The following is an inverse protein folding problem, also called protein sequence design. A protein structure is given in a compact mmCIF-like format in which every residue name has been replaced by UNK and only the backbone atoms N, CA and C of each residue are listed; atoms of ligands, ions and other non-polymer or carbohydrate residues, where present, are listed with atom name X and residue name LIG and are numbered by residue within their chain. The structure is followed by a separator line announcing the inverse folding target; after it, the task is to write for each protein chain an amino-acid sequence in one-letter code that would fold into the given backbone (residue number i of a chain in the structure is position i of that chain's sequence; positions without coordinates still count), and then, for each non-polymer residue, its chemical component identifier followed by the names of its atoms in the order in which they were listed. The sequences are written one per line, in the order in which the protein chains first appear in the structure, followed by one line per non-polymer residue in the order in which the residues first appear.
data_IF_871803991837
#
_entry.id   IF_871803991837
#
_cell.length_a   1.000
_cell.length_b   1.000
_cell.length_c   1.000
_cell.angle_alpha   90.00
_cell.angle_beta   90.00
_cell.angle_gamma   90.00
#
_symmetry.space_group_name_H-M   'P 1'
#
loop_
_entity.id
_entity.type
_entity.pdbx_description
1 polymer ?
#
# COMPACT_ATOMS: atom_id res chain seq x y z
N UNK A 1 -14.35 30.73 12.39
CA UNK A 1 -13.90 29.30 11.88
C UNK A 1 -13.92 29.04 10.09
N UNK A 2 -13.19 29.45 9.34
CA UNK A 2 -13.31 28.71 8.09
C UNK A 2 -13.25 27.42 7.80
N UNK A 3 -14.68 26.43 7.76
CA UNK A 3 -14.82 25.29 7.51
C UNK A 3 -13.99 25.18 6.39
N UNK A 4 -12.62 24.44 6.29
CA UNK A 4 -11.65 24.17 5.76
C UNK A 4 -12.52 22.84 4.74
N UNK A 5 -12.89 22.90 3.12
CA UNK A 5 -13.53 21.46 2.69
C UNK A 5 -12.68 20.63 2.49
N UNK A 6 -13.19 19.46 3.57
CA UNK A 6 -12.08 18.65 3.47
C UNK A 6 -12.14 17.67 1.94
N UNK A 7 -11.12 17.19 1.18
CA UNK A 7 -10.25 16.74 0.34
C UNK A 7 -11.40 15.38 0.50
N UNK A 8 -12.75 15.40 -0.52
CA UNK A 8 -13.71 14.43 -0.81
C UNK A 8 -12.81 13.74 -2.12
N UNK A 9 -12.86 11.88 -1.77
CA UNK A 9 -12.28 11.11 -2.41
C UNK A 9 -12.74 9.92 -2.83
N UNK A 10 -13.30 9.73 -4.16
CA UNK A 10 -14.20 8.34 -4.49
C UNK A 10 -14.01 7.17 -3.68
N UNK A 11 -15.49 6.64 -3.36
CA UNK A 11 -15.75 5.51 -2.44
C UNK A 11 -16.26 4.75 -2.90
N UNK A 12 -15.53 3.16 -3.83
CA UNK A 12 -16.38 2.29 -4.46
C UNK A 12 -17.35 1.28 -3.93
N UNK A 13 -18.58 1.10 -4.09
CA UNK A 13 -20.19 0.50 -3.60
C UNK A 13 -19.33 -0.74 -3.39
N UNK A 14 -18.59 -1.40 -4.36
CA UNK A 14 -18.80 -2.56 -4.45
C UNK A 14 -17.14 -3.04 -4.13
N UNK A 15 -16.61 -2.59 -4.14
CA UNK A 15 -14.97 -2.62 -3.06
C UNK A 15 -15.25 -2.97 -1.81
N UNK A 16 -16.05 -1.44 -1.44
CA UNK A 16 -16.62 -1.89 0.29
C UNK A 16 -16.95 -2.94 0.95
N UNK A 17 -17.76 -3.36 0.01
CA UNK A 17 -19.07 -4.47 -0.07
C UNK A 17 -17.75 -5.60 0.25
N UNK A 18 -16.98 -6.01 -0.87
CA UNK A 18 -15.78 -6.73 -0.62
C UNK A 18 -15.38 -7.13 0.25
N UNK A 19 -14.99 -5.93 0.99
CA UNK A 19 -13.68 -5.79 1.87
C UNK A 19 -14.54 -6.02 3.35
N UNK A 20 -16.40 -5.76 3.32
CA UNK A 20 -17.40 -5.89 4.56
C UNK A 20 -17.55 -7.51 4.69
N UNK A 21 -17.89 -8.24 3.62
CA UNK A 21 -17.71 -9.75 3.15
C UNK A 21 -16.55 -10.44 4.07
N UNK A 22 -15.16 -9.97 3.58
CA UNK A 22 -13.97 -10.63 3.88
C UNK A 22 -13.74 -10.90 4.98
N UNK A 23 -14.30 -9.46 5.68
CA UNK A 23 -14.13 -9.29 7.29
C UNK A 23 -15.17 -10.11 8.19
N UNK A 24 -16.39 -10.38 7.51
CA UNK A 24 -17.66 -11.16 8.26
C UNK A 24 -18.45 -9.68 8.90
N UNK A 25 -18.08 -8.62 8.19
CA UNK A 25 -18.26 -7.15 9.62
C UNK A 25 -19.52 -6.71 8.43
N UNK A 26 -20.01 -5.66 9.07
CA UNK A 26 -21.02 -4.81 8.61
C UNK A 26 -21.32 -2.97 8.70
N UNK A 27 -21.80 -2.04 8.37
CA UNK A 27 -21.70 -0.66 8.46
C UNK A 27 -21.92 -0.46 9.58
N UNK A 28 -23.38 -1.47 10.43
CA UNK A 28 -23.94 -0.98 11.72
C UNK A 28 -22.73 -1.08 12.40
N UNK A 29 -22.15 -2.48 12.75
CA UNK A 29 -21.00 -3.06 13.32
C UNK A 29 -19.46 -2.15 13.46
N UNK A 30 -19.53 -2.07 12.06
CA UNK A 30 -18.21 -0.72 11.91
C UNK A 30 -18.29 1.08 12.32
N UNK A 31 -19.81 1.18 12.54
CA UNK A 31 -19.88 2.75 12.90
C UNK A 31 -20.43 2.45 14.47
N UNK A 32 -20.17 1.22 15.58
CA UNK A 32 -20.15 1.06 16.97
C UNK A 32 -18.39 1.59 17.34
N UNK A 33 -17.58 0.66 16.21
CA UNK A 33 -16.39 0.42 16.45
C UNK A 33 -15.54 2.00 17.09
N UNK A 34 -15.21 2.57 18.00
CA UNK A 34 -14.16 3.24 18.81
C UNK A 34 -13.27 3.47 17.43
N UNK A 35 -12.36 2.18 17.26
CA UNK A 35 -11.40 2.60 16.71
C UNK A 35 -11.81 3.31 15.16
N UNK A 36 -12.71 3.18 14.52
CA UNK A 36 -13.41 4.17 13.66
C UNK A 36 -13.28 5.10 13.75
N UNK A 37 -13.80 5.93 14.36
CA UNK A 37 -14.08 7.31 14.90
C UNK A 37 -15.09 7.93 14.02
N UNK A 38 -16.17 7.17 13.32
CA UNK A 38 -17.27 7.81 12.66
C UNK A 38 -18.22 6.76 12.93
N UNK A 39 -19.67 6.92 13.39
CA UNK A 39 -20.49 6.56 13.30
C UNK A 39 -20.98 5.81 11.65
N UNK A 40 -22.08 4.81 11.64
CA UNK A 40 -22.78 4.09 10.32
C UNK A 40 -23.39 4.86 9.23
N UNK A 41 -23.87 6.32 10.39
CA UNK A 41 -24.73 7.25 8.99
C UNK A 41 -23.70 7.99 8.43
N UNK A 42 -22.58 8.04 8.46
CA UNK A 42 -21.29 8.91 7.93
C UNK A 42 -20.82 7.80 6.68
N UNK A 43 -20.63 6.66 7.04
CA UNK A 43 -20.40 5.77 6.25
C UNK A 43 -21.79 5.43 5.09
N UNK A 44 -22.57 5.44 5.08
CA UNK A 44 -23.88 5.27 4.48
C UNK A 44 -24.57 6.37 3.71
N UNK A 45 -24.01 7.78 4.14
CA UNK A 45 -23.93 9.22 3.52
C UNK A 45 -22.77 9.03 2.26
N UNK A 46 -21.59 8.46 2.62
CA UNK A 46 -19.88 8.24 2.02
C UNK A 46 -20.87 7.47 0.50
N UNK A 47 -21.33 6.28 1.15
CA UNK A 47 -21.97 5.48 0.00
C UNK A 47 -22.91 6.10 -1.15
N UNK A 48 -24.23 6.70 -0.48
CA UNK A 48 -24.88 7.09 -1.26
C UNK A 48 -24.07 8.37 -2.42
N UNK A 49 -23.47 9.33 -1.69
CA UNK A 49 -22.80 10.27 -2.76
C UNK A 49 -21.60 10.10 -3.10
N UNK A 50 -20.82 8.50 -3.11
CA UNK A 50 -19.82 7.61 -3.70
C UNK A 50 -18.69 8.20 -3.77
N UNK A 51 -18.68 9.48 -2.32
CA UNK A 51 -17.35 10.12 -1.43
C UNK A 51 -17.41 10.32 -0.57
N UNK A 52 -16.00 10.09 0.18
CA UNK A 52 -15.73 10.22 1.68
C UNK A 52 -14.35 11.19 1.92
N UNK A 53 -14.60 11.78 3.33
CA UNK A 53 -13.23 12.34 3.61
C UNK A 53 -11.61 11.22 3.20
N UNK A 54 -10.66 11.92 3.13
CA UNK A 54 -9.95 11.06 3.32
C UNK A 54 -9.17 10.12 4.04
N UNK A 55 -9.67 10.93 5.65
CA UNK A 55 -9.55 10.35 6.60
C UNK A 55 -10.33 8.96 7.30
N UNK A 56 -11.87 8.99 7.00
CA UNK A 56 -13.10 8.36 6.68
C UNK A 56 -12.31 7.16 5.84
N UNK A 57 -11.84 7.68 4.79
CA UNK A 57 -11.78 6.25 4.04
C UNK A 57 -10.03 5.83 4.00
N UNK A 58 -9.71 6.09 4.63
CA UNK A 58 -8.18 5.65 5.61
C UNK A 58 -8.68 4.66 7.09
N UNK A 59 -9.18 5.32 7.91
CA UNK A 59 -10.34 4.90 8.98
C UNK A 59 -10.78 3.14 8.64
N UNK A 60 -11.49 3.52 7.16
CA UNK A 60 -12.31 2.57 6.80
C UNK A 60 -11.08 1.07 6.25
N UNK A 61 -10.04 1.50 5.82
CA UNK A 61 -9.20 0.72 5.45
C UNK A 61 -8.06 0.16 6.64
N UNK A 62 -7.99 1.07 7.25
CA UNK A 62 -7.29 0.17 8.64
C UNK A 62 -7.89 -0.61 9.42
N UNK A 63 -9.73 -0.62 9.61
CA UNK A 63 -10.66 -1.12 10.62
C UNK A 63 -11.03 -2.33 9.32
N UNK A 64 -10.77 -2.13 8.46
CA UNK A 64 -10.89 -3.47 6.98
C UNK A 64 -9.48 -4.08 7.03
N UNK A 65 -8.35 -3.74 7.34
CA UNK A 65 -7.05 -4.19 6.57
C UNK A 65 -7.44 -4.68 5.33
N UNK A 66 -7.68 -2.90 4.59
CA UNK A 66 -7.44 -3.20 3.00
C UNK A 66 -7.03 -1.91 2.74
N UNK A 67 -6.11 -1.75 2.01
CA UNK A 67 -5.80 -0.36 0.76
C UNK A 67 -6.84 0.10 0.60
N UNK A 68 -6.68 1.83 0.74
CA UNK A 68 -7.85 2.95 0.71
C UNK A 68 -7.93 3.24 -0.98
N UNK A 69 -6.68 2.73 -2.03
CA UNK A 69 -6.49 3.12 -2.77
C UNK A 69 -7.48 1.89 -3.91
N UNK A 70 -7.57 1.05 -3.33
CA UNK A 70 -8.67 -0.32 -3.21
C UNK A 70 -10.00 0.37 -3.06
N UNK A 71 -10.35 0.11 -1.92
CA UNK A 71 -11.54 0.73 -1.50
C UNK A 71 -12.59 2.25 -1.89
N UNK A 72 -11.54 3.20 -2.85
CA UNK A 72 -11.39 4.26 -3.65
C UNK A 72 -12.38 3.51 -5.26
N UNK A 73 -11.59 2.50 -5.72
CA UNK A 73 -11.84 2.23 -6.71
C UNK A 73 -10.91 2.71 -8.05
N UNK A 74 -9.60 2.51 -7.30
CA UNK A 74 -8.24 3.61 -8.72
C UNK A 74 -8.46 2.54 -8.99
N UNK A 75 -8.03 1.30 -9.09
CA UNK A 75 -7.44 0.02 -9.87
C UNK A 75 -7.95 -0.39 -10.53
N UNK A 76 -9.82 -0.06 -10.21
CA UNK A 76 -10.88 -0.43 -11.43
C UNK A 76 -10.38 0.88 -12.41
N UNK A 77 -10.24 2.33 -12.30
CA UNK A 77 -10.54 3.13 -13.01
C UNK A 77 -9.00 3.15 -14.19
N UNK A 78 -7.92 2.60 -13.13
CA UNK A 78 -7.01 1.99 -13.79
C UNK A 78 -6.79 1.03 -15.24
N UNK A 79 -7.70 -0.25 -14.38
CA UNK A 79 -7.97 -1.54 -15.70
C UNK A 79 -8.87 -1.17 -16.61
N UNK A 80 -9.90 0.34 -16.37
CA UNK A 80 -10.72 0.71 -17.70
C UNK A 80 -9.69 1.71 -18.67
N UNK A 81 -8.91 2.44 -17.83
CA UNK A 81 -8.07 2.82 -18.75
C UNK A 81 -6.92 2.40 -19.79
N UNK A 82 -6.45 1.19 -18.72
CA UNK A 82 -5.45 0.02 -19.86
C UNK A 82 -6.50 -0.67 -20.73
N UNK A 83 -7.25 -1.30 -20.70
CA UNK A 83 -8.40 -2.41 -21.47
C UNK A 83 -8.76 -0.73 -22.74
N UNK A 84 -8.84 0.28 -23.09
CA UNK A 84 -9.45 1.01 -23.70
C UNK A 84 -10.65 0.90 -24.40
N UNK A 85 -11.18 0.00 -23.81
CA UNK A 85 -13.10 -0.31 -24.10
C UNK A 85 -13.10 -1.69 -24.72
N UNK A 86 -12.13 -2.04 -24.69
CA UNK A 86 -11.94 -3.83 -24.58
C UNK A 86 -12.71 -4.62 -23.30
N UNK A 87 -13.82 -4.46 -23.30
CA UNK A 87 -14.90 -5.12 -22.30
C UNK A 87 -14.18 -6.61 -21.88
N UNK A 88 -13.16 -7.29 -22.71
CA UNK A 88 -12.96 -8.64 -22.34
C UNK A 88 -11.43 -8.79 -21.98
N UNK A 89 -10.77 -7.26 -22.13
CA UNK A 89 -9.81 -7.49 -21.41
C UNK A 89 -9.90 -6.97 -19.98
N UNK A 90 -10.95 -5.93 -20.11
CA UNK A 90 -11.20 -5.56 -18.88
C UNK A 90 -11.76 -6.54 -17.62
N UNK A 91 -12.64 -7.39 -18.47
CA UNK A 91 -12.96 -8.43 -17.11
C UNK A 91 -11.85 -8.94 -16.68
N UNK A 92 -10.78 -9.48 -17.61
CA UNK A 92 -9.51 -10.05 -17.31
C UNK A 92 -8.81 -9.45 -15.91
N UNK A 93 -8.60 -8.03 -16.36
CA UNK A 93 -8.13 -7.60 -15.38
C UNK A 93 -9.03 -7.22 -14.06
N UNK A 94 -10.14 -7.17 -14.16
CA UNK A 94 -11.49 -6.78 -12.73
C UNK A 94 -11.13 -8.20 -11.83
N UNK A 95 -11.19 -9.12 -12.46
CA UNK A 95 -10.93 -10.68 -11.93
C UNK A 95 -10.16 -10.76 -10.89
N UNK A 96 -8.71 -9.78 -11.13
CA UNK A 96 -7.28 -9.71 -10.88
C UNK A 96 -7.70 -8.84 -9.14
N UNK A 97 -9.05 -7.85 -8.82
CA UNK A 97 -8.83 -7.06 -8.37
C UNK A 97 -10.43 -7.59 -6.96
N UNK A 98 -9.16 -8.08 -5.99
CA UNK A 98 -9.66 -8.17 -4.94
C UNK A 98 -9.44 -8.05 -3.85
N UNK A 99 -10.55 -7.65 -2.92
CA UNK A 99 -9.89 -7.04 -1.72
C UNK A 99 -9.05 -7.92 -0.71
N UNK A 100 -9.10 -9.20 -0.25
CA UNK A 100 -8.03 -9.84 -0.05
C UNK A 100 -6.52 -9.85 -0.72
N UNK A 101 -6.22 -9.35 -1.48
CA UNK A 101 -5.01 -8.91 -2.47
C UNK A 101 -4.68 -8.15 -1.93
N UNK A 102 -5.09 -6.98 -1.55
CA UNK A 102 -4.79 -5.43 -1.16
C UNK A 102 -5.32 -4.68 0.35
N UNK A 103 -4.25 -5.43 1.49
CA UNK A 103 -4.39 -5.46 2.84
C UNK A 103 -3.82 -3.96 3.41
N UNK A 104 -4.27 -3.76 4.32
CA UNK A 104 -3.27 -1.82 4.58
C UNK A 104 -2.49 -1.86 4.59
N UNK A 105 -1.79 -3.22 4.95
CA UNK A 105 0.29 -3.30 4.90
C UNK A 105 0.42 -2.95 3.79
N UNK A 106 -0.17 -3.14 2.30
CA UNK A 106 0.64 -2.12 0.99
C UNK A 106 0.24 -0.78 0.96
N UNK A 107 -0.63 0.07 2.06
CA UNK A 107 -0.42 1.44 2.23
C UNK A 107 0.79 1.95 2.89
N UNK A 108 1.31 1.10 3.88
CA UNK A 108 1.95 1.01 4.80
C UNK A 108 3.46 1.30 4.14
N UNK A 109 3.40 -0.11 3.09
CA UNK A 109 4.64 -0.46 2.26
C UNK A 109 5.07 1.21 1.39
N UNK A 110 4.33 1.10 1.04
CA UNK A 110 3.81 2.48 0.01
C UNK A 110 3.88 4.15 0.32
N UNK A 111 3.85 4.27 1.60
CA UNK A 111 3.70 5.54 2.50
C UNK A 111 4.90 6.32 1.86
N UNK A 112 4.99 7.05 1.76
CA UNK A 112 6.51 8.36 1.79
C UNK A 112 6.33 8.27 3.46
N UNK A 113 7.32 8.39 3.68
CA UNK A 113 7.44 8.75 5.30
C UNK A 113 8.32 9.98 4.94
N UNK A 114 7.67 11.64 4.89
CA UNK A 114 8.33 12.58 4.99
C UNK A 114 8.73 13.18 3.87
N UNK A 115 8.76 12.27 2.64
CA UNK A 115 9.03 12.24 1.10
C UNK A 115 10.28 11.01 0.89
N UNK A 116 10.56 10.65 1.66
CA UNK A 116 11.40 9.12 1.42
C UNK A 116 10.60 8.19 1.42
N UNK A 117 11.47 7.04 0.28
CA UNK A 117 10.84 5.98 0.46
C UNK A 117 11.13 4.84 1.74
N UNK A 118 10.04 4.40 2.10
CA UNK A 118 10.32 3.43 3.44
C UNK A 118 11.23 2.94 3.66
N UNK A 119 11.97 2.22 2.75
CA UNK A 119 13.28 1.32 2.53
C UNK A 119 14.35 2.55 2.91
N UNK A 120 14.59 3.49 2.72
CA UNK A 120 15.72 4.58 3.22
C UNK A 120 15.40 5.23 4.62
N UNK A 121 14.41 4.93 5.09
CA UNK A 121 14.08 5.54 6.31
C UNK A 121 14.55 4.13 7.36
N UNK A 122 13.98 2.27 6.95
CA UNK A 122 14.34 1.08 7.56
C UNK A 122 16.23 1.62 7.80
N UNK A 123 16.61 2.01 6.62
CA UNK A 123 18.44 2.02 6.57
C UNK A 123 18.98 3.07 7.21
N UNK A 124 18.06 4.12 7.03
CA UNK A 124 18.20 5.35 7.89
C UNK A 124 18.54 5.01 9.70
N UNK A 125 17.38 4.41 10.08
CA UNK A 125 17.20 3.54 11.59
C UNK A 125 17.99 2.52 12.00
N UNK A 126 18.62 1.93 11.22
CA UNK A 126 18.95 0.32 11.01
C UNK A 126 20.83 1.43 11.39
N UNK A 127 20.86 2.66 10.93
CA UNK A 127 22.28 2.95 10.60
C UNK A 127 22.83 3.66 12.38
N UNK A 128 21.00 4.44 12.57
CA UNK A 128 21.45 5.51 13.69
C UNK A 128 21.52 4.63 14.96
N UNK A 129 20.94 3.34 14.96
CA UNK A 129 20.98 2.77 16.08
C UNK A 129 21.93 1.98 16.81
N UNK A 130 22.84 1.81 15.62
CA UNK A 130 24.58 1.48 15.53
C UNK A 130 25.46 2.55 15.44
N UNK A 131 25.08 3.53 15.64
CA UNK A 131 26.09 4.85 15.93
C UNK A 131 26.44 5.36 14.45
N UNK A 132 25.83 4.69 13.83
CA UNK A 132 26.65 4.93 12.10
C UNK A 132 25.91 6.36 11.51
N UNK A 133 26.49 7.04 10.92
CA UNK A 133 26.02 7.78 10.35
C UNK A 133 25.15 7.97 8.83
N UNK A 134 24.31 8.29 8.31
CA UNK A 134 24.08 8.16 6.85
C UNK A 134 25.07 8.50 6.12
N UNK A 135 25.63 9.82 6.37
CA UNK A 135 26.90 10.81 5.59
C UNK A 135 27.58 9.11 5.23
N UNK A 136 28.26 8.29 6.12
CA UNK A 136 29.37 6.83 6.45
C UNK A 136 28.71 6.12 5.33
N UNK A 137 27.29 5.97 4.83
CA UNK A 137 26.67 5.22 3.71
C UNK A 137 26.58 6.09 2.74
N UNK A 138 26.27 6.95 2.33
CA UNK A 138 26.19 8.09 1.11
C UNK A 138 27.62 8.14 0.46
N UNK A 139 28.84 8.17 1.64
CA UNK A 139 30.10 8.39 1.27
C UNK A 139 30.36 7.10 0.32
N UNK A 140 29.94 6.11 0.32
CA UNK A 140 30.38 4.71 -0.27
C UNK A 140 30.17 4.84 -1.55
N UNK A 141 30.55 3.92 -2.73
CA UNK A 141 30.25 3.88 -3.78
C UNK A 141 29.18 3.68 -4.14
N UNK A 142 28.37 3.23 -5.62
CA UNK A 142 26.94 2.57 -5.41
C UNK A 142 27.13 1.11 -5.08
N UNK A 143 28.41 0.16 -5.71
CA UNK A 143 28.88 -0.74 -5.77
C UNK A 143 28.60 -1.47 -4.40
N UNK A 144 29.25 -0.19 -3.19
CA UNK A 144 29.47 -1.31 -2.21
C UNK A 144 28.20 -0.66 -1.19
N UNK A 145 27.30 0.52 -1.64
CA UNK A 145 25.84 0.39 -0.96
C UNK A 145 25.17 -0.65 -1.45
N UNK A 146 25.07 -0.83 -2.70
CA UNK A 146 24.23 -1.87 -3.06
C UNK A 146 24.62 -3.53 -2.38
N UNK A 147 25.64 -3.38 -2.43
CA UNK A 147 26.52 -5.36 -1.61
C UNK A 147 26.05 -5.14 -0.28
N UNK A 148 26.09 -3.70 0.83
CA UNK A 148 25.50 -3.69 1.77
C UNK A 148 24.26 -3.93 1.90
N UNK A 149 23.10 -3.14 1.04
CA UNK A 149 21.91 -3.80 1.48
C UNK A 149 21.49 -4.73 0.96
N UNK A 150 22.35 -5.20 0.16
CA UNK A 150 22.29 -7.11 -0.20
C UNK A 150 22.47 -8.03 0.89
N UNK A 151 23.70 -7.57 1.32
CA UNK A 151 24.33 -8.45 2.42
C UNK A 151 23.62 -8.59 3.82
N UNK A 152 23.01 -6.80 4.10
CA UNK A 152 21.57 -6.74 5.33
C UNK A 152 20.05 -7.56 5.07
N UNK A 153 19.55 -7.66 3.64
CA UNK A 153 18.05 -8.28 3.39
C UNK A 153 18.85 -9.74 3.59
N UNK A 154 20.10 -10.56 2.98
CA UNK A 154 20.96 -11.79 3.44
C UNK A 154 20.40 -11.88 4.46
N UNK A 155 20.81 -11.20 5.71
CA UNK A 155 20.99 -11.60 7.08
C UNK A 155 19.74 -11.72 7.82
N UNK A 156 18.70 -10.87 7.50
CA UNK A 156 17.44 -10.66 7.90
C UNK A 156 16.15 -11.22 7.56
N UNK A 157 16.00 -11.66 6.34
CA UNK A 157 14.96 -12.65 5.48
C UNK A 157 15.53 -13.82 6.44
N UNK A 158 16.20 -14.31 6.92
CA UNK A 158 16.03 -16.04 7.20
C UNK A 158 15.67 -15.72 8.96
N UNK A 159 16.41 -14.62 9.69
CA UNK A 159 15.46 -13.90 10.74
C UNK A 159 14.02 -14.38 10.94
N UNK A 160 14.09 -13.38 9.92
CA UNK A 160 12.05 -13.54 9.96
C UNK A 160 11.03 -14.69 9.84
N UNK A 161 11.94 -15.19 8.78
CA UNK A 161 11.39 -16.77 8.05
C UNK A 161 11.24 -18.04 9.08
N UNK A 162 12.59 -17.36 10.44
CA UNK A 162 12.55 -18.50 11.58
C UNK A 162 11.52 -18.21 12.38
N UNK A 163 10.82 -17.05 12.87
CA UNK A 163 9.97 -16.77 13.45
C UNK A 163 8.41 -16.38 13.19
N UNK A 164 8.44 -16.71 11.70
CA UNK A 164 6.92 -16.18 10.50
C UNK A 164 6.80 -17.23 9.29
N UNK A 165 5.96 -18.20 9.80
CA UNK A 165 5.09 -18.76 8.65
C UNK A 165 4.82 -18.25 7.31
N UNK A 166 4.23 -17.17 7.85
CA UNK A 166 3.25 -16.45 6.89
C UNK A 166 3.26 -15.49 6.86
N UNK A 167 2.83 -14.59 5.63
CA UNK A 167 2.54 -12.85 5.17
C UNK A 167 1.57 -12.60 6.05
N UNK A 168 1.05 -11.35 5.90
CA UNK A 168 -0.49 -10.83 6.53
C UNK A 168 -1.50 -11.16 5.65
N UNK A 169 -1.18 -11.66 4.42
CA UNK A 169 -2.28 -12.30 3.62
C UNK A 169 -2.22 -13.84 3.59
N UNK A 170 -2.21 -14.54 5.12
CA UNK A 170 -2.33 -15.87 5.15
C UNK A 170 -1.50 -16.63 4.14
N UNK A 171 -0.50 -16.16 3.37
CA UNK A 171 0.45 -17.05 2.00
C UNK A 171 1.45 -17.08 2.64
N UNK A 172 2.26 -18.30 2.16
CA UNK A 172 3.22 -18.93 2.22
C UNK A 172 4.62 -17.18 2.13
N UNK A 173 5.56 -17.04 3.29
CA UNK A 173 6.81 -15.80 2.50
C UNK A 173 7.35 -16.25 1.50
N UNK A 174 7.50 -16.94 0.95
CA UNK A 174 8.06 -16.79 -0.34
C UNK A 174 7.64 -17.14 -1.74
N UNK A 175 7.65 -16.42 -2.50
CA UNK A 175 8.90 -15.67 -2.56
C UNK A 175 9.06 -14.18 -1.91
N UNK A 176 7.89 -14.24 -1.90
CA UNK A 176 7.80 -12.52 -1.60
C UNK A 176 8.28 -12.21 -0.78
N UNK A 177 9.30 -12.49 0.30
CA UNK A 177 10.10 -12.34 1.34
C UNK A 177 11.31 -11.08 1.00
N UNK A 178 11.56 -12.07 -0.55
CA UNK A 178 13.09 -11.84 -0.91
C UNK A 178 13.05 -10.67 -2.25
N UNK A 179 11.32 -10.21 -2.08
CA UNK A 179 11.14 -8.88 -3.33
C UNK A 179 12.22 -7.43 -2.93
N UNK A 180 12.20 -7.35 -1.74
CA UNK A 180 13.33 -6.36 -1.74
C UNK A 180 14.67 -6.24 -1.98
N UNK A 181 15.78 -7.77 -1.77
CA UNK A 181 16.51 -7.70 -2.00
C UNK A 181 16.26 -7.86 -4.04
N UNK A 182 15.96 -8.69 -4.50
CA UNK A 182 15.44 -8.57 -5.60
C UNK A 182 15.53 -7.37 -6.33
N UNK A 183 14.63 -6.53 -6.24
CA UNK A 183 15.01 -5.34 -6.03
C UNK A 183 16.06 -4.58 -5.92
N UNK A 184 16.80 -4.43 -5.07
CA UNK A 184 17.94 -3.82 -5.00
C UNK A 184 19.06 -4.46 -6.08
N UNK A 185 18.73 -6.26 -6.32
CA UNK A 185 19.85 -6.37 -7.20
C UNK A 185 19.63 -6.17 -8.52
N UNK A 186 18.21 -6.11 -9.26
CA UNK A 186 17.98 -5.96 -9.82
C UNK A 186 18.49 -4.07 -10.77
N UNK A 187 18.24 -3.14 -9.50
CA UNK A 187 18.28 -1.98 -10.01
C UNK A 187 19.85 -1.54 -10.53
N UNK A 188 19.56 -0.59 -11.56
CA UNK A 188 20.58 -0.19 -12.65
C UNK A 188 20.75 1.20 -12.73
N UNK A 189 21.34 2.05 -12.00
CA UNK A 189 21.45 3.55 -11.75
C UNK A 189 20.97 4.35 -13.32
N UNK A 190 21.82 3.58 -14.05
CA UNK A 190 21.81 4.44 -15.45
C UNK A 190 20.10 3.79 -16.23
N UNK A 191 19.48 2.78 -15.87
CA UNK A 191 18.16 2.87 -16.54
C UNK A 191 17.07 3.72 -16.48
N UNK A 192 16.78 4.68 -16.97
CA UNK A 192 15.82 5.81 -16.84
C UNK A 192 14.50 5.15 -16.29
N UNK A 193 14.67 5.63 -14.81
CA UNK A 193 13.23 5.44 -13.99
C UNK A 193 11.70 6.07 -14.90
N UNK A 194 10.92 4.75 -15.42
CA UNK A 194 9.75 5.46 -16.09
C UNK A 194 8.90 6.50 -15.52
N UNK A 195 8.60 7.61 -16.00
CA UNK A 195 7.95 8.88 -15.92
C UNK A 195 6.97 8.30 -14.79
N UNK A 196 6.77 9.65 -13.40
CA UNK A 196 5.60 9.05 -12.82
C UNK A 196 4.37 9.26 -13.82
N UNK A 197 4.15 10.12 -14.58
CA UNK A 197 3.37 10.32 -15.23
C UNK A 197 2.63 9.35 -16.30
N UNK A 198 3.31 8.10 -16.40
CA UNK A 198 3.16 6.83 -16.77
C UNK A 198 1.32 6.15 -16.28
N UNK A 199 1.10 6.64 -15.22
CA UNK A 199 -0.18 5.74 -14.43
C UNK A 199 -0.85 7.32 -14.28
N UNK A 200 -0.40 8.62 -14.26
CA UNK A 200 -0.91 9.15 -14.15
C UNK A 200 -1.11 11.13 -15.40
N UNK A 201 -1.47 10.78 -16.79
CA UNK A 201 -1.71 11.31 -17.33
C UNK A 201 -2.42 11.05 -18.68
N UNK A 202 -3.89 10.82 -18.99
CA UNK A 202 -4.97 11.57 -20.10
C UNK A 202 -6.09 11.06 -19.44
#
# INVERSE_FOLDING_TARGET
MANKKMKKIPLNKECLKEALNLRNTNIKKLGEDVNLGWCSKSIERGLKEGEVSAELLDALGRNLDIEPDYLSGKYHQICKKIADNDDIMYSILKKGLCAKKFPYLKKQQSANYNGEFLYSKYLEYILIIHDISKKQFQEMTFERQKEFQLSLEDAIVPVLMKYFSKNAMEQDLYPEIYRLRMEIDSYDPDEPEPPDEFFLDK
#
